data_IF_677340194229
#
_entry.id   IF_677340194229
#
_cell.length_a   1.000
_cell.length_b   1.000
_cell.length_c   1.000
_cell.angle_alpha   90.00
_cell.angle_beta   90.00
_cell.angle_gamma   90.00
#
_symmetry.space_group_name_H-M   'P 1'
#
loop_
_entity.id
_entity.type
_entity.pdbx_description
1 polymer ?
#
# COMPACT_ATOMS: atom_id res chain seq x y z
N UNK A 1 -24.43 -1.98 12.60
CA UNK A 1 -23.32 -1.95 12.64
C UNK A 1 -21.87 -2.64 12.35
N UNK A 2 -21.77 -3.18 13.45
CA UNK A 2 -21.05 -4.36 14.13
C UNK A 2 -20.80 -5.04 12.34
N UNK A 3 -21.37 -5.95 11.94
CA UNK A 3 -21.64 -6.60 11.18
C UNK A 3 -21.47 -5.98 9.71
N UNK A 4 -21.90 -4.95 9.60
CA UNK A 4 -21.45 -4.11 8.14
C UNK A 4 -20.13 -3.14 8.07
N UNK A 5 -19.43 -3.13 9.27
CA UNK A 5 -18.20 -2.57 9.36
C UNK A 5 -17.26 -4.04 9.17
N UNK A 6 -17.51 -5.22 9.61
CA UNK A 6 -17.04 -6.07 9.32
C UNK A 6 -17.05 -6.74 8.13
N UNK A 7 -18.34 -6.76 7.08
CA UNK A 7 -18.37 -7.00 5.92
C UNK A 7 -17.19 -6.04 4.95
N UNK A 8 -17.34 -4.69 5.05
CA UNK A 8 -16.40 -3.76 4.58
C UNK A 8 -14.74 -4.13 4.36
N UNK A 9 -14.54 -4.57 5.75
CA UNK A 9 -12.84 -4.66 6.50
C UNK A 9 -13.04 -5.77 5.23
N UNK A 10 -13.78 -6.68 5.99
CA UNK A 10 -13.31 -8.46 4.65
C UNK A 10 -13.20 -8.39 3.59
N UNK A 11 -13.99 -7.59 2.89
CA UNK A 11 -14.20 -7.33 1.28
C UNK A 11 -12.80 -6.26 0.77
N UNK A 12 -12.41 -5.08 1.42
CA UNK A 12 -11.06 -4.85 1.43
C UNK A 12 -10.08 -5.76 1.70
N UNK A 13 -9.96 -6.36 2.59
CA UNK A 13 -9.16 -7.89 2.51
C UNK A 13 -8.90 -9.02 1.20
N UNK A 14 -10.42 -9.28 1.13
CA UNK A 14 -10.52 -10.27 0.17
C UNK A 14 -10.07 -9.63 -1.40
N UNK A 15 -9.99 -7.91 -1.78
CA UNK A 15 -9.59 -7.37 -2.94
C UNK A 15 -7.93 -7.24 -3.15
N UNK A 16 -7.91 -6.71 -1.59
CA UNK A 16 -6.07 -7.21 -1.27
C UNK A 16 -5.46 -8.06 -1.62
N UNK A 17 -6.27 -9.29 -1.17
CA UNK A 17 -5.41 -10.42 -1.10
C UNK A 17 -5.21 -10.86 -2.63
N UNK A 18 -6.36 -10.41 -3.41
CA UNK A 18 -7.03 -11.34 -4.49
C UNK A 18 -5.52 -11.16 -5.44
N UNK A 19 -5.30 -9.37 -5.23
CA UNK A 19 -4.21 -8.92 -6.13
C UNK A 19 -3.20 -9.46 -6.16
N UNK A 20 -2.91 -9.12 -4.99
CA UNK A 20 -1.80 -9.92 -4.37
C UNK A 20 -1.78 -11.39 -5.49
N UNK A 21 -2.26 -12.38 -5.30
CA UNK A 21 -2.71 -13.97 -5.52
C UNK A 21 -2.49 -13.99 -7.31
N UNK A 22 -3.20 -12.64 -8.03
CA UNK A 22 -2.46 -12.62 -9.16
C UNK A 22 -1.50 -12.31 -9.46
N UNK A 23 -0.70 -11.43 -8.90
CA UNK A 23 0.31 -10.89 -9.13
C UNK A 23 1.47 -12.32 -8.69
N UNK A 24 1.44 -12.88 -8.19
CA UNK A 24 1.98 -14.37 -7.62
C UNK A 24 2.07 -15.36 -8.56
N UNK A 25 0.03 -15.36 -8.98
CA UNK A 25 0.41 -16.76 -10.13
C UNK A 25 0.75 -15.86 -11.58
N UNK A 26 0.66 -14.84 -11.85
CA UNK A 26 1.23 -14.39 -13.37
C UNK A 26 2.70 -14.33 -13.43
N UNK A 27 3.48 -13.68 -12.14
CA UNK A 27 4.93 -14.15 -11.78
C UNK A 27 5.39 -15.42 -11.82
N UNK A 28 4.69 -16.32 -11.85
CA UNK A 28 4.90 -17.79 -11.85
C UNK A 28 4.67 -18.36 -13.31
N UNK A 29 4.07 -18.06 -13.92
CA UNK A 29 3.29 -18.46 -15.35
C UNK A 29 4.30 -17.68 -16.28
N UNK A 30 5.00 -16.56 -16.13
CA UNK A 30 5.70 -15.69 -17.30
C UNK A 30 7.09 -15.35 -16.67
N UNK A 31 8.31 -15.23 -17.73
CA UNK A 31 9.58 -15.33 -17.51
C UNK A 31 9.88 -13.99 -16.32
N UNK A 32 10.81 -13.80 -15.66
CA UNK A 32 11.26 -12.94 -14.75
C UNK A 32 11.10 -11.29 -15.68
N UNK A 33 11.79 -11.24 -16.12
CA UNK A 33 11.88 -9.92 -17.71
C UNK A 33 10.03 -9.51 -17.87
N UNK A 34 9.55 -10.56 -18.35
CA UNK A 34 8.37 -10.45 -18.51
C UNK A 34 7.35 -9.61 -17.47
N UNK A 35 7.68 -10.35 -16.39
CA UNK A 35 7.20 -10.13 -15.02
C UNK A 35 7.44 -8.64 -14.52
N UNK A 36 8.63 -8.13 -14.62
CA UNK A 36 9.28 -6.88 -14.76
C UNK A 36 8.50 -5.61 -15.27
N UNK A 37 8.63 -6.33 -16.57
CA UNK A 37 7.35 -5.15 -17.31
C UNK A 37 6.20 -4.89 -16.95
N UNK A 38 5.45 -6.20 -16.85
CA UNK A 38 4.03 -6.52 -15.87
C UNK A 38 3.87 -5.48 -14.71
N UNK A 39 4.99 -5.44 -14.04
CA UNK A 39 5.28 -4.34 -12.83
C UNK A 39 4.59 -3.13 -13.22
N UNK A 40 5.60 -2.67 -14.36
CA UNK A 40 5.70 -1.40 -15.04
C UNK A 40 3.63 -0.77 -15.31
N UNK A 41 3.13 -1.86 -15.66
CA UNK A 41 1.30 -1.92 -15.76
C UNK A 41 0.78 -1.79 -14.54
N UNK A 42 1.51 -2.25 -13.30
CA UNK A 42 1.02 -1.76 -12.20
C UNK A 42 1.39 -0.34 -12.05
N UNK A 43 2.52 -0.09 -11.84
CA UNK A 43 2.86 1.51 -11.82
C UNK A 43 2.26 2.24 -12.40
N UNK A 44 2.03 2.20 -13.48
CA UNK A 44 1.32 3.28 -14.92
C UNK A 44 -0.02 2.98 -13.84
N UNK A 45 -0.79 2.04 -13.50
CA UNK A 45 -2.19 1.86 -12.64
C UNK A 45 -2.54 2.97 -11.16
N UNK A 46 -1.33 2.26 -10.85
CA UNK A 46 -1.01 3.48 -9.76
C UNK A 46 -1.10 4.69 -9.43
N UNK A 47 -0.10 4.86 -10.50
CA UNK A 47 -0.23 6.74 -11.00
C UNK A 47 -1.36 7.10 -11.41
N UNK A 48 -2.09 6.51 -12.17
CA UNK A 48 -3.69 6.80 -12.75
C UNK A 48 -4.33 6.69 -11.74
N UNK A 49 -4.35 6.10 -10.91
CA UNK A 49 -5.29 5.84 -9.71
C UNK A 49 -4.82 7.36 -8.32
N UNK A 50 -3.67 7.22 -8.48
CA UNK A 50 -3.34 8.28 -7.07
C UNK A 50 -3.43 9.31 -7.83
N UNK A 51 -3.22 9.93 -9.39
CA UNK A 51 -3.54 11.05 -9.86
C UNK A 51 -4.40 11.51 -10.46
N UNK A 52 -5.65 10.58 -10.30
CA UNK A 52 -6.88 10.83 -10.79
C UNK A 52 -8.43 10.97 -9.58
N UNK A 53 -7.73 10.39 -8.12
CA UNK A 53 -8.74 10.44 -7.36
C UNK A 53 -8.79 11.71 -6.30
N UNK A 54 -10.16 12.21 -6.67
CA UNK A 54 -10.56 13.23 -6.46
C UNK A 54 -11.28 13.71 -5.11
N UNK A 55 -11.44 12.12 -4.53
CA UNK A 55 -12.08 12.41 -3.37
C UNK A 55 -13.80 12.18 -3.38
N UNK A 56 -14.32 12.37 -4.93
CA UNK A 56 -15.79 12.37 -4.78
C UNK A 56 -16.60 10.87 -4.49
N UNK A 57 -15.88 10.52 -3.99
CA UNK A 57 -16.55 8.89 -3.32
C UNK A 57 -16.84 9.17 -1.78
N UNK A 58 -15.65 10.06 -1.45
CA UNK A 58 -15.72 10.47 0.13
C UNK A 58 -16.70 11.55 0.01
N UNK A 59 -17.06 12.27 -0.63
CA UNK A 59 -17.44 13.52 -0.86
C UNK A 59 -18.96 13.41 -0.76
N UNK A 60 -19.71 12.39 -2.01
CA UNK A 60 -20.83 11.96 -1.90
C UNK A 60 -21.49 11.07 -0.52
N UNK A 61 -20.34 10.60 0.56
CA UNK A 61 -20.84 9.72 1.69
C UNK A 61 -20.45 10.76 3.01
N UNK A 62 -19.71 12.00 2.89
CA UNK A 62 -19.77 13.26 4.09
C UNK A 62 -20.89 14.23 3.85
N UNK A 63 -20.81 14.79 3.00
CA UNK A 63 -22.02 16.31 2.38
C UNK A 63 -23.03 15.46 2.56
N UNK A 64 -23.78 16.63 3.22
CA UNK A 64 -25.58 16.65 3.68
C UNK A 64 -26.48 16.48 2.54
N UNK A 65 -26.40 17.21 1.13
CA UNK A 65 -26.65 16.66 -0.09
C UNK A 65 -26.48 15.43 -0.29
N UNK A 66 -25.74 14.43 -0.25
CA UNK A 66 -25.37 13.06 -0.98
C UNK A 66 -26.11 12.32 -1.04
N UNK A 67 -27.55 12.02 -0.54
CA UNK A 67 -28.29 11.50 -1.10
C UNK A 67 -29.05 12.36 -2.21
N UNK A 68 -28.92 12.98 -2.11
CA UNK A 68 -29.94 14.07 -3.47
C UNK A 68 -29.00 13.46 -5.12
N UNK A 69 -30.68 13.14 -6.03
CA UNK A 69 -30.06 12.55 -6.89
C UNK A 69 -29.49 13.73 -8.28
N UNK A 70 -29.62 14.71 -7.73
CA UNK A 70 -28.86 15.89 -8.53
C UNK A 70 -27.53 15.78 -8.73
N UNK A 71 -27.07 15.65 -7.11
CA UNK A 71 -25.52 15.46 -7.00
C UNK A 71 -24.98 14.58 -7.05
N UNK A 72 -25.28 13.50 -6.98
CA UNK A 72 -24.65 12.14 -7.89
C UNK A 72 -25.01 12.21 -9.53
N UNK A 73 -25.80 12.33 -9.84
CA UNK A 73 -25.65 12.68 -11.80
C UNK A 73 -24.88 13.46 -12.00
N UNK A 74 -24.42 14.73 -11.10
CA UNK A 74 -23.36 15.78 -11.69
C UNK A 74 -21.91 15.19 -11.28
N UNK A 75 -21.59 14.67 -9.64
CA UNK A 75 -20.59 13.71 -9.91
C UNK A 75 -19.86 12.23 -10.47
N UNK A 76 -21.24 11.60 -11.23
CA UNK A 76 -20.85 11.04 -11.93
C UNK A 76 -20.07 11.74 -13.34
N UNK A 77 -21.01 12.60 -13.79
CA UNK A 77 -21.42 13.42 -14.91
C UNK A 77 -19.22 13.71 -14.75
N UNK A 78 -19.28 14.70 -13.84
CA UNK A 78 -17.60 14.84 -13.73
C UNK A 78 -16.39 14.10 -13.43
N UNK A 79 -16.76 12.67 -12.97
CA UNK A 79 -16.30 11.28 -12.88
C UNK A 79 -16.00 10.69 -14.80
N UNK A 80 -16.79 10.90 -15.59
CA UNK A 80 -17.07 10.32 -16.69
C UNK A 80 -16.08 11.46 -17.50
N UNK A 81 -16.41 12.75 -17.42
CA UNK A 81 -15.27 13.50 -18.29
C UNK A 81 -14.07 13.56 -17.94
N UNK A 82 -14.15 13.63 -16.27
CA UNK A 82 -12.41 13.36 -15.82
C UNK A 82 -11.77 12.20 -16.48
N UNK A 83 -12.38 10.88 -16.35
CA UNK A 83 -11.85 9.78 -16.69
C UNK A 83 -11.64 9.63 -18.33
N UNK A 84 -12.12 10.56 -19.04
CA UNK A 84 -12.28 10.36 -20.38
C UNK A 84 -10.48 11.58 -20.98
N UNK A 85 -10.52 12.79 -20.01
CA UNK A 85 -9.19 13.19 -20.23
C UNK A 85 -8.00 12.84 -19.91
N UNK A 86 -8.21 11.92 -18.81
CA UNK A 86 -7.36 11.32 -18.35
C UNK A 86 -6.23 10.01 -19.11
N UNK A 87 -7.85 9.44 -19.82
CA UNK A 87 -7.55 8.73 -20.73
C UNK A 87 -6.91 9.11 -21.84
N UNK A 88 -7.43 10.05 -22.68
CA UNK A 88 -6.58 11.09 -23.52
C UNK A 88 -5.02 11.32 -23.18
N UNK A 89 -5.07 11.85 -22.13
CA UNK A 89 -3.21 12.38 -21.88
C UNK A 89 -2.93 11.35 -21.47
N UNK A 90 -3.37 10.04 -21.11
CA UNK A 90 -2.36 9.08 -20.94
C UNK A 90 -2.13 8.09 -22.60
N UNK A 91 -3.45 8.42 -23.32
CA UNK A 91 -2.84 7.40 -24.60
C UNK A 91 -2.07 8.48 -25.42
N UNK A 92 -1.58 9.96 -25.12
CA UNK A 92 -0.90 10.99 -25.50
C UNK A 92 0.97 10.77 -25.00
N UNK A 93 0.74 10.46 -23.67
CA UNK A 93 1.99 10.45 -23.49
C UNK A 93 2.21 9.19 -22.77
N UNK A 94 2.13 8.31 -23.89
CA UNK A 94 2.31 6.80 -23.47
C UNK A 94 3.36 6.25 -24.28
N UNK A 95 3.77 7.05 -25.22
CA UNK A 95 5.19 6.84 -25.98
C UNK A 95 6.45 7.39 -25.08
N UNK A 96 6.60 8.30 -24.93
CA UNK A 96 7.14 9.24 -24.06
C UNK A 96 7.04 8.45 -22.52
N UNK A 97 6.37 8.21 -21.99
CA UNK A 97 6.13 6.96 -21.04
C UNK A 97 6.78 5.89 -21.03
N UNK A 98 6.74 4.94 -21.85
CA UNK A 98 7.35 3.97 -22.06
C UNK A 98 8.67 3.85 -22.43
N UNK A 99 8.93 4.90 -22.89
CA UNK A 99 10.37 5.10 -23.01
C UNK A 99 11.29 5.66 -21.74
N UNK A 100 10.78 6.42 -20.88
CA UNK A 100 10.97 6.69 -19.50
C UNK A 100 11.37 5.08 -18.60
N UNK A 101 10.27 4.29 -19.11
CA UNK A 101 10.64 3.05 -18.43
C UNK A 101 11.39 2.04 -19.37
N UNK A 102 12.27 2.33 -19.91
CA UNK A 102 13.19 1.64 -20.86
C UNK A 102 12.28 0.64 -21.72
N UNK A 103 10.62 0.56 -22.04
CA UNK A 103 10.34 -0.15 -22.87
C UNK A 103 9.63 0.30 -23.80
N UNK A 104 10.22 0.94 -25.09
CA UNK A 104 9.18 1.58 -25.91
C UNK A 104 9.28 1.10 -27.30
N UNK A 105 9.05 -0.64 -27.01
CA UNK A 105 8.76 -1.60 -28.09
C UNK A 105 7.28 -1.87 -27.37
N UNK A 106 7.07 -1.82 -26.51
CA UNK A 106 5.26 -1.89 -25.87
C UNK A 106 4.76 -0.34 -25.70
N UNK A 107 5.04 0.31 -26.14
CA UNK A 107 3.97 1.93 -26.59
C UNK A 107 2.06 1.03 -26.77
N UNK A 108 1.96 0.60 -27.27
CA UNK A 108 0.86 -0.27 -27.54
C UNK A 108 -0.18 -0.54 -26.05
N UNK A 109 0.49 -1.33 -25.59
CA UNK A 109 0.25 -1.91 -24.31
C UNK A 109 -0.14 -0.51 -23.16
N UNK A 110 0.81 0.44 -23.30
CA UNK A 110 0.20 1.41 -22.32
C UNK A 110 -0.89 2.10 -23.35
N UNK A 111 -1.08 2.58 -24.47
CA UNK A 111 -2.47 3.04 -24.92
C UNK A 111 -3.75 2.54 -24.41
N UNK A 112 -3.38 1.11 -24.41
CA UNK A 112 -4.40 -0.03 -24.03
C UNK A 112 -4.55 0.39 -22.80
N UNK A 113 -3.98 0.66 -21.95
CA UNK A 113 -3.97 0.92 -20.16
C UNK A 113 -4.83 2.50 -20.28
N UNK A 114 -4.74 3.09 -21.42
CA UNK A 114 -5.27 4.58 -21.16
C UNK A 114 -6.90 4.29 -21.02
N UNK A 115 -7.50 2.99 -21.58
CA UNK A 115 -8.75 2.98 -21.67
C UNK A 115 -9.04 3.22 -20.30
N UNK A 116 -8.22 2.66 -19.26
CA UNK A 116 -8.44 2.24 -17.83
C UNK A 116 -8.95 2.81 -17.07
N UNK A 117 -8.43 4.50 -17.17
CA UNK A 117 -9.18 5.79 -16.87
C UNK A 117 -10.53 6.22 -17.09
N UNK A 118 -10.71 5.99 -18.37
CA UNK A 118 -11.86 6.01 -19.20
C UNK A 118 -12.79 5.19 -18.42
N UNK A 119 -12.74 3.64 -18.55
CA UNK A 119 -13.64 2.82 -18.27
C UNK A 119 -14.22 2.58 -16.31
N UNK A 120 -12.90 3.43 -15.41
CA UNK A 120 -13.37 3.93 -14.13
C UNK A 120 -13.95 5.25 -14.26
N UNK A 121 -13.92 5.87 -15.13
CA UNK A 121 -14.86 6.68 -15.45
C UNK A 121 -16.16 7.04 -15.44
N UNK A 122 -16.95 6.00 -16.12
CA UNK A 122 -18.32 5.07 -16.07
C UNK A 122 -18.31 4.32 -15.40
N UNK A 123 -18.19 4.08 -13.72
CA UNK A 123 -18.02 3.09 -12.92
C UNK A 123 -19.62 3.77 -12.22
N UNK A 124 -20.42 3.09 -11.95
CA UNK A 124 -21.71 3.22 -11.65
C UNK A 124 -21.48 4.10 -10.09
N UNK A 125 -21.47 5.71 -9.60
CA UNK A 125 -21.33 6.47 -8.80
C UNK A 125 -22.67 5.72 -7.12
N UNK A 126 -23.85 5.07 -7.56
CA UNK A 126 -24.67 4.39 -6.69
C UNK A 126 -23.87 3.19 -5.76
N UNK A 127 -22.93 2.59 -5.68
CA UNK A 127 -22.47 1.85 -5.26
C UNK A 127 -21.77 2.58 -3.84
N UNK A 128 -21.37 4.10 -4.05
CA UNK A 128 -20.84 5.53 -2.53
C UNK A 128 -21.95 5.56 -2.35
N UNK A 129 -22.88 6.11 -3.12
CA UNK A 129 -24.21 6.24 -2.32
C UNK A 129 -24.19 5.17 -1.44
N UNK A 130 -24.72 3.98 -1.99
CA UNK A 130 -25.29 2.64 -0.97
C UNK A 130 -24.44 2.88 0.21
N UNK A 131 -23.01 2.82 0.10
CA UNK A 131 -22.28 2.84 1.27
C UNK A 131 -23.02 3.72 2.27
N UNK A 132 -22.77 4.96 1.88
CA UNK A 132 -23.23 6.15 3.09
C UNK A 132 -24.74 5.60 3.67
N UNK A 133 -25.54 4.72 2.97
CA UNK A 133 -26.39 4.19 3.77
C UNK A 133 -26.29 2.98 4.41
N UNK A 134 -25.16 2.31 4.65
CA UNK A 134 -24.58 1.81 5.15
C UNK A 134 -24.69 0.23 4.44
N UNK A 135 -25.36 -0.12 3.19
CA UNK A 135 -25.26 -0.66 2.23
C UNK A 135 -23.98 -0.97 1.82
N UNK A 136 -23.12 -1.82 2.34
CA UNK A 136 -21.73 -2.27 1.89
C UNK A 136 -21.63 -2.87 0.97
N UNK A 137 -22.40 -4.25 0.69
CA UNK A 137 -22.70 -5.50 -0.50
C UNK A 137 -22.18 -4.85 -1.53
N UNK A 138 -22.77 -3.75 -2.42
CA UNK A 138 -22.92 -3.60 -3.40
C UNK A 138 -21.58 -3.21 -4.03
N UNK A 139 -20.40 -2.29 -2.75
CA UNK A 139 -19.45 -1.68 -2.78
C UNK A 139 -18.45 -2.70 -2.83
N UNK A 140 -18.83 -3.90 -1.98
CA UNK A 140 -17.72 -5.40 -1.83
C UNK A 140 -17.73 -5.91 -2.82
N UNK A 141 -18.36 -6.26 -3.77
CA UNK A 141 -19.20 -7.00 -4.66
C UNK A 141 -18.34 -6.42 -5.76
N UNK A 142 -18.78 -5.42 -6.34
CA UNK A 142 -17.61 -4.34 -7.37
C UNK A 142 -16.38 -4.59 -7.32
N UNK A 143 -15.66 -4.48 -6.55
CA UNK A 143 -14.86 -4.94 -5.77
C UNK A 143 -13.70 -6.08 -5.82
N UNK A 144 -14.13 -6.64 -4.80
CA UNK A 144 -13.89 -8.02 -4.55
C UNK A 144 -14.15 -9.58 -6.08
N UNK A 145 -15.30 -9.05 -6.60
CA UNK A 145 -15.88 -10.35 -7.32
C UNK A 145 -14.46 -10.08 -8.98
N UNK A 146 -14.44 -8.60 -9.73
CA UNK A 146 -13.59 -8.48 -10.78
C UNK A 146 -12.40 -9.13 -10.06
N UNK A 147 -11.74 -8.51 -8.55
CA UNK A 147 -10.54 -8.97 -8.16
C UNK A 147 -10.13 -10.56 -8.35
N UNK A 148 -11.05 -11.41 -7.83
CA UNK A 148 -11.05 -12.89 -8.27
C UNK A 148 -11.18 -13.46 -9.23
N UNK A 149 -12.27 -12.56 -10.33
CA UNK A 149 -12.33 -12.98 -11.73
C UNK A 149 -10.88 -12.70 -12.20
N UNK A 150 -10.47 -11.52 -12.03
CA UNK A 150 -8.80 -11.23 -13.13
C UNK A 150 -7.84 -12.54 -12.40
N UNK A 151 -7.62 -12.66 -11.18
CA UNK A 151 -7.19 -14.25 -11.12
C UNK A 151 -7.48 -15.28 -11.99
N UNK A 152 -8.39 -15.75 -12.12
CA UNK A 152 -8.93 -16.95 -12.97
C UNK A 152 -8.88 -16.48 -14.24
N UNK A 153 -9.01 -14.84 -14.61
CA UNK A 153 -8.81 -15.02 -15.81
C UNK A 153 -7.22 -14.99 -16.47
N UNK A 154 -6.61 -13.95 -16.13
CA UNK A 154 -5.00 -15.04 -15.80
C UNK A 154 -4.15 -15.84 -16.07
N UNK A 155 -5.08 -17.10 -15.72
CA UNK A 155 -4.74 -18.59 -15.48
C UNK A 155 -4.66 -18.69 -16.75
N UNK A 156 -7.06 -18.36 -16.97
CA UNK A 156 -7.18 -18.63 -18.52
C UNK A 156 -6.17 -17.94 -19.75
N UNK A 157 -5.60 -16.79 -19.83
CA UNK A 157 -4.64 -16.18 -20.49
C UNK A 157 -3.48 -16.64 -21.00
N UNK A 158 -3.12 -17.59 -19.76
CA UNK A 158 -1.74 -17.98 -20.01
C UNK A 158 -1.70 -19.58 -20.72
N UNK A 159 -2.64 -19.72 -21.39
CA UNK A 159 -3.14 -20.75 -22.45
C UNK A 159 -3.21 -20.33 -23.93
N UNK A 160 -3.11 -19.08 -24.12
CA UNK A 160 -2.82 -18.30 -25.04
C UNK A 160 -1.66 -17.47 -24.81
N UNK A 161 -0.95 -16.64 -23.86
CA UNK A 161 0.24 -16.09 -23.94
C UNK A 161 1.02 -16.30 -22.87
N UNK A 162 2.60 -16.21 -22.92
CA UNK A 162 3.62 -16.83 -22.14
C UNK A 162 4.29 -15.81 -21.49
N UNK A 163 3.82 -14.69 -21.60
CA UNK A 163 4.17 -13.11 -21.22
C UNK A 163 3.45 -11.99 -20.58
N UNK A 164 4.27 -11.15 -20.83
CA UNK A 164 3.34 -9.82 -19.80
C UNK A 164 1.92 -9.45 -20.13
N UNK A 165 1.60 -10.16 -21.45
CA UNK A 165 -0.18 -9.47 -22.11
C UNK A 165 -0.89 -10.33 -21.24
N UNK A 166 -0.65 -11.35 -20.33
CA UNK A 166 -1.57 -12.15 -19.32
C UNK A 166 -1.94 -11.08 -18.00
N UNK A 167 -0.64 -10.04 -17.33
CA UNK A 167 -1.06 -9.27 -16.95
C UNK A 167 -2.31 -7.96 -17.10
N UNK A 168 -1.19 -7.56 -18.57
CA UNK A 168 -2.03 -6.51 -19.34
C UNK A 168 -3.80 -6.53 -19.49
N UNK A 169 -4.07 -8.39 -20.21
CA UNK A 169 -4.94 -8.36 -20.21
C UNK A 169 -6.22 -8.71 -19.09
N UNK A 170 -5.29 -9.22 -17.93
CA UNK A 170 -5.84 -9.43 -16.40
C UNK A 170 -6.81 -8.00 -15.86
N UNK A 171 -5.49 -7.43 -16.07
CA UNK A 171 -5.75 -5.93 -15.35
C UNK A 171 -6.86 -5.19 -16.21
N UNK A 172 -6.81 -5.47 -17.58
CA UNK A 172 -7.89 -4.05 -18.32
C UNK A 172 -9.56 -5.05 -17.99
N UNK A 173 -9.55 -6.36 -17.50
CA UNK A 173 -10.84 -7.22 -17.49
C UNK A 173 -11.06 -6.62 -16.65
N UNK A 174 -9.95 -6.71 -15.37
CA UNK A 174 -10.71 -6.40 -13.87
C UNK A 174 -11.70 -4.94 -14.02
N UNK A 175 -11.21 -3.79 -14.77
CA UNK A 175 -11.94 -3.08 -14.68
C UNK A 175 -12.85 -2.72 -15.35
N UNK A 176 -12.67 -3.74 -16.34
CA UNK A 176 -14.52 -3.80 -17.08
C UNK A 176 -15.66 -4.82 -16.35
N UNK A 177 -14.72 -5.21 -15.45
CA UNK A 177 -15.96 -6.22 -14.90
C UNK A 177 -16.66 -5.26 -13.66
N UNK A 178 -15.09 -4.56 -13.02
CA UNK A 178 -15.74 -3.75 -11.99
C UNK A 178 -17.13 -2.17 -12.99
N UNK A 179 -16.85 -2.13 -13.88
CA UNK A 179 -17.95 -1.02 -14.46
C UNK A 179 -19.28 -2.27 -14.54
N UNK A 180 -19.19 -3.28 -15.27
CA UNK A 180 -19.79 -4.10 -15.28
C UNK A 180 -20.76 -4.44 -13.95
N UNK A 181 -20.07 -4.66 -12.85
CA UNK A 181 -20.91 -4.95 -11.67
C UNK A 181 -21.36 -3.56 -11.04
N UNK A 182 -20.57 -2.59 -10.77
CA UNK A 182 -21.23 -1.22 -10.49
C UNK A 182 -22.55 -0.87 -11.24
N UNK A 183 -22.27 -1.04 -12.43
CA UNK A 183 -23.87 -1.10 -12.79
C UNK A 183 -25.02 -1.97 -12.87
N UNK A 184 -24.62 -3.70 -12.53
CA UNK A 184 -25.81 -4.08 -12.33
C UNK A 184 -25.97 -4.05 -10.29
N UNK A 185 -25.36 -3.66 -9.52
CA UNK A 185 -25.65 -3.49 -8.30
C UNK A 185 -26.38 -2.17 -7.96
N UNK A 186 -26.29 -1.00 -8.62
CA UNK A 186 -26.68 -0.21 -8.46
C UNK A 186 -28.55 -0.10 -8.57
N UNK A 187 -28.97 0.85 -7.53
CA UNK A 187 -30.43 0.90 -7.40
C UNK A 187 -31.13 2.11 -8.62
N UNK A 188 -30.28 3.10 -9.13
CA UNK A 188 -30.60 4.48 -9.79
C UNK A 188 -30.17 4.34 -10.85
N UNK A 189 -31.11 4.94 -12.03
CA UNK A 189 -30.54 4.78 -13.34
C UNK A 189 -29.37 5.91 -13.29
N UNK A 190 -28.27 5.67 -14.37
CA UNK A 190 -27.23 6.02 -14.77
C UNK A 190 -27.35 7.20 -15.68
N UNK A 191 -27.30 8.38 -15.12
CA UNK A 191 -27.37 9.65 -15.68
C UNK A 191 -26.88 10.72 -15.10
N UNK A 192 -26.32 11.49 -16.48
CA UNK A 192 -25.32 13.05 -16.71
C UNK A 192 -26.85 14.16 -16.08
N UNK A 193 -26.21 14.72 -15.25
CA UNK A 193 -26.30 16.49 -15.04
C UNK A 193 -25.13 17.00 -14.93
N UNK A 194 -24.48 18.01 -15.82
CA UNK A 194 -23.95 18.96 -15.58
C UNK A 194 -24.19 20.09 -15.14
N UNK A 195 -23.63 20.12 -13.92
CA UNK A 195 -23.98 21.31 -12.59
C UNK A 195 -22.64 21.59 -11.94
N UNK A 196 -21.83 22.99 -13.01
CA UNK A 196 -20.93 23.40 -12.95
C UNK A 196 -20.53 23.91 -11.84
N UNK A 197 -21.12 24.16 -10.50
CA UNK A 197 -21.44 24.99 -9.33
C UNK A 197 -20.76 23.56 -8.17
N UNK A 198 -21.58 22.39 -8.93
CA UNK A 198 -21.31 21.26 -7.89
C UNK A 198 -19.71 20.40 -8.44
N UNK A 199 -19.48 20.40 -9.78
CA UNK A 199 -18.13 20.13 -10.04
C UNK A 199 -17.32 21.08 -9.78
N UNK A 200 -17.38 21.96 -9.55
CA UNK A 200 -16.29 23.26 -9.32
C UNK A 200 -16.18 22.72 -7.50
N UNK A 201 -16.89 22.88 -6.77
CA UNK A 201 -17.28 22.04 -5.46
C UNK A 201 -16.63 20.93 -5.19
N UNK A 202 -16.75 19.83 -5.99
CA UNK A 202 -15.69 18.89 -5.71
C UNK A 202 -14.43 18.56 -6.45
N UNK A 203 -13.96 19.51 -6.90
CA UNK A 203 -12.64 19.93 -7.62
C UNK A 203 -11.89 20.63 -6.15
N UNK A 204 -13.05 21.71 -5.75
CA UNK A 204 -12.00 22.30 -4.81
C UNK A 204 -11.83 21.43 -3.07
N UNK A 205 -12.52 20.61 -3.23
CA UNK A 205 -12.83 19.26 -2.03
C UNK A 205 -11.67 18.21 -2.32
N UNK A 206 -11.53 18.34 -3.86
CA UNK A 206 -10.37 17.03 -3.84
C UNK A 206 -9.11 17.22 -4.54
N UNK A 207 -8.81 18.53 -4.70
CA UNK A 207 -7.31 19.31 -5.23
C UNK A 207 -6.46 19.00 -4.14
N UNK A 208 -6.38 19.23 -3.00
CA UNK A 208 -5.64 18.74 -1.68
C UNK A 208 -5.23 17.15 -1.95
N UNK A 209 -6.25 16.34 -2.10
CA UNK A 209 -6.38 14.68 -2.45
C UNK A 209 -5.22 13.89 -3.21
N UNK A 210 -5.25 14.94 -4.18
CA UNK A 210 -4.19 14.60 -5.52
C UNK A 210 -3.05 15.24 -5.39
N UNK A 211 -2.74 16.09 -4.89
CA UNK A 211 -1.31 16.68 -4.18
C UNK A 211 -0.87 15.67 -3.29
N UNK A 212 -1.88 14.84 -2.39
CA UNK A 212 -1.42 13.78 -1.54
C UNK A 212 -1.06 12.63 -2.09
N UNK A 213 -1.76 12.54 -3.22
CA UNK A 213 -2.11 11.15 -4.08
C UNK A 213 -0.03 11.04 -4.74
N UNK A 214 -0.19 12.58 -5.52
CA UNK A 214 1.35 12.38 -5.61
C UNK A 214 2.19 11.89 -5.41
N UNK A 215 2.16 12.55 -4.19
CA UNK A 215 3.30 12.66 -3.24
C UNK A 215 3.45 10.76 -2.04
N UNK A 216 2.20 9.64 -2.04
CA UNK A 216 1.74 8.86 -2.26
C UNK A 216 2.42 8.00 -3.40
N UNK A 217 2.28 8.75 -4.44
CA UNK A 217 2.49 7.67 -5.41
C UNK A 217 4.40 7.92 -5.58
N UNK A 218 5.28 8.77 -5.11
CA UNK A 218 6.29 8.49 -4.78
C UNK A 218 7.18 8.16 -4.39
N UNK A 219 6.26 7.62 -3.12
CA UNK A 219 6.76 7.13 -2.02
C UNK A 219 6.77 5.79 -2.18
N UNK A 220 5.91 5.13 -2.44
CA UNK A 220 5.29 3.84 -2.84
C UNK A 220 5.86 3.01 -4.03
N UNK A 221 6.35 4.15 -5.56
CA UNK A 221 6.52 3.49 -6.94
C UNK A 221 7.82 4.46 -7.10
N UNK A 222 8.71 5.58 -6.96
CA UNK A 222 9.27 6.36 -7.24
C UNK A 222 10.85 4.78 -7.52
N UNK A 223 10.66 4.01 -6.42
CA UNK A 223 11.62 3.41 -6.69
C UNK A 223 12.02 2.34 -7.53
N UNK A 224 10.79 2.06 -7.84
CA UNK A 224 10.56 0.63 -8.78
C UNK A 224 10.55 1.77 -10.11
N UNK A 225 9.89 3.27 -10.29
CA UNK A 225 10.77 3.50 -11.53
C UNK A 225 12.28 3.30 -12.25
N UNK A 226 13.03 4.26 -10.98
CA UNK A 226 14.33 3.86 -10.75
C UNK A 226 15.02 2.84 -11.37
N UNK A 227 14.62 2.10 -10.07
CA UNK A 227 14.92 0.02 -10.72
C UNK A 227 14.67 -0.05 -12.21
N UNK A 228 13.50 0.15 -12.72
CA UNK A 228 13.10 -0.35 -13.95
C UNK A 228 13.87 0.40 -14.67
N UNK A 229 13.92 1.71 -14.85
CA UNK A 229 14.50 2.50 -16.10
C UNK A 229 16.08 1.97 -15.72
N UNK A 230 16.83 1.96 -14.87
CA UNK A 230 18.52 2.09 -14.65
C UNK A 230 19.05 0.68 -14.73
N UNK A 231 17.98 -0.06 -13.94
CA UNK A 231 18.44 -1.31 -13.54
C UNK A 231 18.23 -2.84 -14.57
N UNK A 232 17.18 -2.14 -15.80
CA UNK A 232 16.57 -3.09 -16.42
C UNK A 232 15.31 -4.21 -15.46
N UNK A 233 14.36 -4.62 -16.50
CA UNK A 233 13.04 -5.42 -16.10
C UNK A 233 13.60 -6.52 -15.42
N UNK A 234 14.40 -7.23 -14.93
CA UNK A 234 14.84 -8.21 -14.35
C UNK A 234 14.97 -8.15 -12.67
N UNK A 235 15.42 -7.09 -12.68
CA UNK A 235 15.63 -5.99 -11.15
C UNK A 235 14.61 -5.64 -10.90
N UNK A 236 13.85 -4.82 -11.83
CA UNK A 236 12.46 -4.38 -11.40
C UNK A 236 11.41 -5.49 -11.18
N UNK A 237 11.39 -6.61 -11.88
CA UNK A 237 10.46 -7.78 -11.64
C UNK A 237 11.11 -8.07 -9.84
N UNK A 238 12.12 -8.74 -9.54
CA UNK A 238 12.89 -9.09 -8.51
C UNK A 238 12.23 -8.06 -7.62
N UNK A 239 12.47 -6.37 -7.28
CA UNK A 239 12.39 -5.79 -6.59
C UNK A 239 10.88 -5.21 -6.28
N UNK A 240 10.27 -5.02 -7.29
CA UNK A 240 8.88 -5.22 -7.53
C UNK A 240 7.63 -6.38 -6.56
N UNK A 241 8.30 -7.60 -6.80
CA UNK A 241 7.68 -8.57 -5.91
C UNK A 241 7.81 -8.78 -5.05
N UNK A 242 9.16 -8.78 -4.04
CA UNK A 242 9.91 -8.68 -2.93
C UNK A 242 8.91 -7.35 -2.15
N UNK A 243 9.19 -6.40 -2.67
CA UNK A 243 8.45 -5.27 -2.17
C UNK A 243 6.89 -5.36 -2.14
N UNK A 244 6.04 -6.22 -3.06
CA UNK A 244 4.57 -6.46 -2.81
C UNK A 244 4.42 -7.16 -1.84
N UNK A 245 5.11 -8.81 -1.46
CA UNK A 245 4.72 -9.53 -0.58
C UNK A 245 5.66 -8.90 0.85
N UNK A 246 6.15 -7.80 1.10
CA UNK A 246 6.37 -7.37 2.00
C UNK A 246 5.24 -5.77 2.65
N UNK A 247 5.03 -5.02 1.10
CA UNK A 247 4.16 -4.19 1.88
C UNK A 247 2.62 -4.57 1.99
N UNK A 248 1.63 -5.86 1.53
CA UNK A 248 0.58 -5.89 0.98
C UNK A 248 0.20 -6.22 2.94
N UNK A 249 0.92 -7.21 3.59
CA UNK A 249 0.87 -7.64 5.08
C UNK A 249 1.07 -6.56 6.11
N UNK A 250 1.86 -5.54 5.48
CA UNK A 250 2.48 -4.52 6.49
C UNK A 250 0.71 -2.97 6.01
N UNK A 251 0.44 -2.95 5.02
CA UNK A 251 -0.88 -2.18 4.91
C UNK A 251 -1.81 -2.95 5.51
N UNK A 252 -2.14 -4.06 5.38
CA UNK A 252 -3.23 -4.88 5.96
C UNK A 252 -3.33 -4.42 7.83
N UNK A 253 -2.04 -5.05 8.53
CA UNK A 253 -1.76 -4.38 9.71
C UNK A 253 -2.06 -3.10 9.98
N UNK A 254 -1.21 -2.14 9.01
CA UNK A 254 -1.41 -0.65 9.63
C UNK A 254 -2.97 -0.19 9.32
N UNK A 255 -3.73 -0.78 8.62
CA UNK A 255 -5.11 -0.22 8.55
C UNK A 255 -5.82 -0.74 9.81
N UNK A 256 -5.34 -1.79 10.38
CA UNK A 256 -6.10 -2.65 11.14
C UNK A 256 -6.17 -1.74 12.41
N UNK A 257 -4.47 -1.05 12.85
CA UNK A 257 -4.15 -0.99 13.90
C UNK A 257 -4.90 0.82 13.64
N UNK A 258 -5.00 1.39 12.62
CA UNK A 258 -5.74 2.96 12.67
C UNK A 258 -7.12 2.81 13.15
N UNK A 259 -7.46 1.64 12.09
CA UNK A 259 -9.24 1.47 12.54
C UNK A 259 -9.85 0.91 13.95
N UNK A 260 -8.58 0.10 14.62
CA UNK A 260 -8.52 0.08 16.23
C UNK A 260 -8.22 1.15 17.25
N UNK A 261 -7.47 1.69 16.80
CA UNK A 261 -6.76 2.67 18.09
C UNK A 261 -7.52 3.93 17.87
N UNK A 262 -7.59 4.63 16.75
CA UNK A 262 -7.77 5.95 16.38
C UNK A 262 -9.29 6.02 16.68
N UNK A 263 -10.54 5.21 16.84
CA UNK A 263 -11.65 5.99 17.60
C UNK A 263 -11.71 5.63 19.20
N UNK A 264 -10.69 4.66 19.15
CA UNK A 264 -10.59 4.70 21.31
C UNK A 264 -9.43 6.22 21.48
N UNK A 265 -8.74 6.11 21.05
CA UNK A 265 -8.00 7.66 21.36
C UNK A 265 -9.00 9.24 20.93
N UNK A 266 -9.62 8.46 20.13
CA UNK A 266 -10.34 10.08 19.66
C UNK A 266 -11.47 10.35 20.81
N UNK A 267 -12.18 9.20 21.56
CA UNK A 267 -12.84 9.36 22.60
C UNK A 267 -12.48 9.21 24.17
N UNK A 268 -11.19 8.97 23.95
CA UNK A 268 -10.37 9.73 25.51
C UNK A 268 -9.83 11.09 25.30
N UNK A 269 -10.25 12.10 23.87
CA UNK A 269 -9.26 13.16 23.82
C UNK A 269 -9.41 14.00 25.58
N UNK A 270 -10.66 14.00 25.88
CA UNK A 270 -10.88 14.62 27.21
C UNK A 270 -10.33 14.58 28.54
N UNK A 271 -10.06 13.14 28.82
CA UNK A 271 -9.18 12.49 30.03
C UNK A 271 -7.84 12.45 28.95
N UNK A 272 -7.03 13.05 29.79
CA UNK A 272 -4.99 13.12 29.94
C UNK A 272 -4.43 11.89 29.78
N UNK A 273 -5.09 11.58 30.91
CA UNK A 273 -4.42 9.59 31.94
C UNK A 273 -4.77 8.94 31.00
N UNK A 274 -6.13 9.11 30.32
CA UNK A 274 -6.75 7.39 29.53
C UNK A 274 -6.29 7.49 28.07
N UNK A 275 -5.72 9.16 27.44
CA UNK A 275 -5.21 9.57 26.35
C UNK A 275 -3.79 9.16 26.28
N UNK A 276 -2.97 9.36 27.20
CA UNK A 276 -2.10 9.32 27.32
C UNK A 276 -1.42 7.50 27.12
N UNK A 277 -2.36 6.70 28.25
CA UNK A 277 -1.80 5.55 28.55
C UNK A 277 -2.29 4.88 26.79
N UNK A 278 -3.57 5.22 25.95
CA UNK A 278 -3.75 4.77 24.74
C UNK A 278 -2.70 5.04 23.63
N UNK A 279 -2.12 5.80 24.05
CA UNK A 279 -0.81 6.80 23.23
C UNK A 279 0.19 5.87 23.54
N UNK A 280 0.49 5.34 24.94
CA UNK A 280 1.52 4.30 24.76
C UNK A 280 1.10 2.85 24.43
N UNK A 281 0.38 2.37 24.90
CA UNK A 281 -0.64 1.24 24.25
C UNK A 281 -0.31 1.66 22.31
N UNK A 282 -0.42 2.14 21.88
CA UNK A 282 -0.62 2.59 20.42
C UNK A 282 0.85 2.37 20.12
N UNK A 283 1.85 3.55 20.40
CA UNK A 283 3.10 3.36 20.03
C UNK A 283 3.94 1.74 20.08
N UNK A 284 3.50 1.07 21.28
CA UNK A 284 3.86 0.08 21.18
C UNK A 284 3.39 -1.22 20.57
N UNK A 285 2.35 -1.13 20.57
CA UNK A 285 1.87 -1.95 19.38
C UNK A 285 2.20 -2.03 18.10
N UNK A 286 2.51 -1.13 17.63
CA UNK A 286 3.08 -0.44 16.16
C UNK A 286 4.45 -1.37 16.15
N UNK A 287 5.13 -0.90 17.18
CA UNK A 287 7.06 -1.39 17.44
C UNK A 287 6.44 -3.05 17.34
N UNK A 288 5.19 -3.75 18.20
CA UNK A 288 5.09 -5.30 18.11
C UNK A 288 4.90 -5.60 16.71
N UNK A 289 4.20 -5.14 15.80
CA UNK A 289 3.90 -5.31 14.56
C UNK A 289 4.99 -5.69 14.06
N UNK A 290 5.67 -4.17 13.73
CA UNK A 290 7.03 -4.52 13.07
C UNK A 290 8.19 -5.37 13.70
N UNK A 291 8.22 -5.70 14.67
CA UNK A 291 8.93 -7.26 15.18
C UNK A 291 8.84 -8.44 14.46
N UNK A 292 7.45 -8.55 14.62
CA UNK A 292 6.78 -9.90 14.54
C UNK A 292 6.99 -9.84 13.08
N UNK A 293 6.60 -8.90 11.84
CA UNK A 293 6.49 -9.08 10.72
C UNK A 293 8.21 -9.20 10.31
N UNK A 294 8.83 -8.07 10.77
CA UNK A 294 10.43 -8.54 9.86
C UNK A 294 10.82 -9.59 10.45
N UNK A 295 10.78 -10.23 11.67
CA UNK A 295 11.47 -11.16 11.93
C UNK A 295 10.74 -12.60 11.02
N UNK A 296 9.14 -12.97 11.28
CA UNK A 296 8.48 -13.77 10.29
C UNK A 296 8.73 -13.94 9.01
N UNK A 297 9.09 -12.73 7.99
CA UNK A 297 9.71 -12.66 6.83
C UNK A 297 10.66 -13.00 6.81
N UNK A 298 12.21 -12.85 7.83
CA UNK A 298 13.25 -13.43 7.87
C UNK A 298 13.21 -14.32 7.55
N UNK A 299 12.40 -15.12 8.96
CA UNK A 299 12.33 -16.84 9.13
C UNK A 299 12.00 -17.54 7.89
N UNK A 300 10.62 -17.27 7.57
CA UNK A 300 9.71 -17.92 6.82
C UNK A 300 9.26 -17.41 5.29
N UNK A 301 9.90 -15.98 5.13
CA UNK A 301 9.85 -15.41 3.83
C UNK A 301 10.31 -16.12 2.93
N UNK A 302 12.05 -16.69 2.72
CA UNK A 302 12.20 -17.42 2.11
C UNK A 302 11.81 -18.54 1.28
N UNK A 303 11.03 -19.70 2.19
CA UNK A 303 10.88 -20.68 1.67
C UNK A 303 9.22 -20.28 1.02
N UNK A 304 8.92 -19.28 1.46
CA UNK A 304 7.01 -18.64 0.92
C UNK A 304 7.70 -18.44 -0.42
N UNK A 305 8.82 -17.74 -0.85
CA UNK A 305 8.81 -16.98 -1.99
C UNK A 305 8.67 -18.29 -2.53
N UNK A 306 10.23 -19.34 -2.22
CA UNK A 306 10.58 -20.16 -2.92
C UNK A 306 8.80 -21.73 -3.40
N UNK A 307 8.41 -21.67 -2.50
CA UNK A 307 7.07 -21.98 -2.60
C UNK A 307 5.75 -21.19 -3.70
N UNK A 308 5.83 -19.94 -3.52
CA UNK A 308 5.02 -19.20 -4.07
C UNK A 308 5.32 -19.11 -5.71
N UNK A 309 6.68 -18.45 -5.57
CA UNK A 309 7.28 -17.81 -7.01
C UNK A 309 8.52 -18.79 -7.80
N UNK A 310 8.46 -20.01 -7.06
CA UNK A 310 9.83 -20.91 -7.57
C UNK A 310 10.93 -20.51 -7.74
N UNK A 311 12.17 -21.41 -7.60
CA UNK A 311 13.75 -20.79 -7.72
C UNK A 311 13.89 -19.68 -8.69
N UNK A 312 13.10 -19.41 -9.82
CA UNK A 312 13.57 -18.05 -10.48
C UNK A 312 13.67 -16.70 -9.54
N UNK A 313 13.32 -16.44 -8.35
CA UNK A 313 13.00 -15.54 -7.96
C UNK A 313 14.00 -15.86 -6.57
N UNK A 314 14.43 -16.84 -6.33
CA UNK A 314 15.81 -16.37 -5.29
C UNK A 314 16.53 -15.93 -5.00
N UNK A 315 17.08 -15.40 -6.42
CA UNK A 315 18.20 -13.52 -6.49
C UNK A 315 17.44 -12.48 -5.60
N UNK A 316 16.36 -12.65 -5.66
CA UNK A 316 15.51 -11.60 -5.12
C UNK A 316 15.23 -11.97 -3.65
N UNK A 317 15.92 -12.92 -2.79
CA UNK A 317 15.16 -13.51 -1.51
C UNK A 317 16.22 -12.39 -0.78
N UNK A 318 17.70 -12.02 -0.79
CA UNK A 318 18.13 -10.80 0.10
C UNK A 318 17.13 -9.48 0.10
N UNK A 319 16.54 -9.23 -0.67
CA UNK A 319 16.10 -7.89 -0.92
C UNK A 319 14.54 -7.67 -0.26
N UNK A 320 13.89 -8.96 0.05
CA UNK A 320 13.05 -9.61 0.84
C UNK A 320 12.71 -9.14 2.18
N UNK A 321 14.15 -9.43 2.42
CA UNK A 321 14.60 -9.23 4.00
C UNK A 321 14.71 -8.32 4.41
N UNK A 322 15.69 -7.42 3.42
CA UNK A 322 15.67 -5.99 3.80
C UNK A 322 14.47 -4.88 3.38
N UNK A 323 13.98 -5.59 2.37
CA UNK A 323 12.78 -4.51 2.59
C UNK A 323 11.34 -5.29 3.86
N UNK A 324 11.51 -6.18 4.75
CA UNK A 324 10.72 -6.00 5.43
C UNK A 324 11.55 -5.57 6.73
N UNK A 325 12.43 -4.90 6.49
CA UNK A 325 12.81 -3.74 7.62
C UNK A 325 12.45 -2.28 6.95
N UNK A 326 12.65 -2.17 6.12
CA UNK A 326 12.03 -1.11 5.41
C UNK A 326 10.28 -1.02 6.01
N UNK A 327 9.80 -1.83 5.46
CA UNK A 327 8.21 -2.11 6.20
C UNK A 327 8.30 -1.63 7.44
N UNK A 328 9.23 -2.66 8.37
CA UNK A 328 9.19 -2.56 9.83
C UNK A 328 9.05 -1.16 10.48
N UNK A 329 10.27 0.00 9.97
CA UNK A 329 10.33 1.08 10.30
C UNK A 329 8.82 1.78 9.92
N UNK A 330 8.67 1.63 9.06
CA UNK A 330 7.23 2.01 8.37
C UNK A 330 5.92 1.99 9.13
N UNK A 331 5.99 0.60 9.62
CA UNK A 331 4.93 0.74 10.54
C UNK A 331 5.11 0.70 11.83
N UNK A 332 6.23 0.46 12.49
CA UNK A 332 6.99 1.71 13.88
C UNK A 332 6.28 3.40 13.68
N UNK A 333 6.50 3.62 12.38
CA UNK A 333 5.92 5.12 12.39
C UNK A 333 4.15 5.34 12.38
N UNK A 334 3.46 4.43 12.01
CA UNK A 334 1.92 4.63 12.02
C UNK A 334 1.54 4.95 13.15
N UNK A 335 2.30 4.64 14.37
CA UNK A 335 2.04 4.96 15.66
C UNK A 335 1.50 5.99 15.93
N UNK A 336 2.91 6.87 16.01
CA UNK A 336 2.67 8.24 15.75
C UNK A 336 1.60 9.40 15.14
N UNK A 337 1.22 8.58 14.29
CA UNK A 337 1.00 8.82 12.73
C UNK A 337 -0.81 9.15 13.72
N UNK A 338 -1.23 7.72 14.28
CA UNK A 338 -2.84 7.67 14.85
C UNK A 338 -2.54 8.82 15.88
N UNK A 339 -1.65 8.78 16.68
CA UNK A 339 -1.66 9.27 17.99
C UNK A 339 -1.54 10.97 17.90
N UNK A 340 -0.93 11.66 16.49
CA UNK A 340 -1.51 12.51 16.37
C UNK A 340 -2.96 12.98 15.43
N UNK A 341 -3.03 12.38 14.54
CA UNK A 341 -4.65 12.22 14.17
C UNK A 341 -6.02 12.29 15.21
N UNK A 342 -5.11 11.83 16.28
CA UNK A 342 -6.42 11.74 17.02
C UNK A 342 -6.39 12.80 17.88
N UNK A 343 -5.71 13.80 17.74
CA UNK A 343 -5.56 15.27 18.39
C UNK A 343 -5.57 16.41 16.96
N UNK A 344 -6.24 15.98 16.12
CA UNK A 344 -6.32 16.69 15.08
C UNK A 344 -5.11 17.05 14.09
N UNK A 345 -3.51 16.93 14.65
CA UNK A 345 -2.70 17.32 13.80
C UNK A 345 -2.30 16.63 12.62
N UNK A 346 -3.03 16.65 11.62
CA UNK A 346 -3.30 15.47 10.17
C UNK A 346 -1.46 16.13 9.61
N UNK A 347 -1.03 17.21 9.92
CA UNK A 347 0.47 17.28 8.93
C UNK A 347 1.65 16.86 9.43
N UNK A 348 1.15 16.15 10.78
CA UNK A 348 2.27 15.21 11.21
C UNK A 348 2.77 14.30 10.47
N UNK A 349 2.18 13.72 9.75
CA UNK A 349 2.52 12.10 8.71
C UNK A 349 2.91 12.98 8.11
N UNK A 350 2.12 13.93 7.06
CA UNK A 350 3.16 14.47 6.11
C UNK A 350 4.33 15.42 6.36
N UNK A 351 4.75 15.84 7.05
CA UNK A 351 6.05 15.90 7.25
C UNK A 351 6.65 14.81 7.49
N UNK A 352 6.52 14.21 8.48
CA UNK A 352 7.51 12.05 8.50
C UNK A 352 7.69 12.19 7.70
N UNK A 353 7.14 11.73 6.38
CA UNK A 353 6.64 11.32 5.40
C UNK A 353 8.23 11.95 4.34
N UNK A 354 8.39 13.61 4.50
CA UNK A 354 8.94 14.34 3.78
C UNK A 354 10.04 13.59 3.38
N UNK A 355 10.89 13.18 4.28
CA UNK A 355 12.52 12.74 4.36
C UNK A 355 12.07 11.71 2.98
N UNK A 356 11.24 10.66 3.05
CA UNK A 356 11.21 9.97 1.97
C UNK A 356 10.67 10.08 0.86
N UNK A 357 10.05 11.74 0.43
CA UNK A 357 9.90 12.16 -1.14
C UNK A 357 11.49 12.67 -0.96
N UNK A 358 12.69 13.39 -0.35
CA UNK A 358 13.42 13.96 -0.47
C UNK A 358 14.70 12.90 -0.40
N UNK A 359 14.18 11.87 -0.19
CA UNK A 359 15.22 10.67 -0.50
C UNK A 359 15.43 10.26 -2.31
N UNK A 360 14.21 10.20 -2.92
CA UNK A 360 13.82 10.12 -4.39
C UNK A 360 15.17 10.72 -5.10
N UNK A 361 15.49 11.91 -5.45
CA UNK A 361 16.28 12.23 -6.00
C UNK A 361 17.77 11.77 -5.89
N UNK A 362 18.37 11.79 -4.38
CA UNK A 362 19.87 11.14 -3.79
C UNK A 362 19.15 9.63 -4.23
N UNK A 363 18.20 9.06 -4.44
CA UNK A 363 18.32 7.80 -4.96
C UNK A 363 18.89 7.89 -6.59
N UNK A 364 18.49 8.39 -7.11
CA UNK A 364 18.06 8.43 -9.13
C UNK A 364 19.58 8.72 -9.04
N UNK A 365 20.02 9.55 -8.20
CA UNK A 365 21.51 10.25 -8.22
C UNK A 365 22.81 8.68 -7.91
N UNK A 366 22.39 7.81 -6.99
CA UNK A 366 23.20 6.84 -6.55
C UNK A 366 23.15 6.06 -7.35
N UNK A 367 21.78 5.44 -8.07
CA UNK A 367 21.88 4.56 -9.14
C UNK A 367 22.27 4.88 -10.47
N UNK A 368 22.13 5.82 -11.09
CA UNK A 368 22.77 6.66 -12.11
C UNK A 368 24.74 6.04 -11.99
N UNK A 369 24.83 6.79 -10.80
CA UNK A 369 26.09 6.68 -10.58
C UNK A 369 27.12 5.35 -10.24
N UNK A 370 25.76 4.35 -10.69
CA UNK A 370 26.19 2.59 -10.70
C UNK A 370 26.37 2.16 -9.04
N UNK A 371 25.33 3.06 -8.25
CA UNK A 371 24.97 2.40 -7.31
C UNK A 371 24.42 1.14 -7.03
N UNK A 372 24.34 0.37 -6.95
CA UNK A 372 23.06 -1.11 -6.78
C UNK A 372 22.20 -1.17 -6.01
N UNK A 373 21.34 -1.85 -6.57
CA UNK A 373 19.46 -1.83 -5.50
C UNK A 373 19.91 -2.06 -4.18
N UNK A 374 20.83 -2.76 -4.14
CA UNK A 374 20.71 -2.75 -1.87
C UNK A 374 21.12 -1.27 -1.57
N UNK A 375 22.07 -0.70 -2.23
CA UNK A 375 22.35 0.57 -1.91
C UNK A 375 21.11 1.35 -1.67
N UNK A 376 20.01 1.17 -2.62
CA UNK A 376 18.95 2.07 -2.54
C UNK A 376 17.93 1.54 -1.37
N UNK A 377 17.88 0.17 -1.29
CA UNK A 377 16.85 -0.08 -0.31
C UNK A 377 17.83 0.55 1.12
N UNK A 378 18.67 0.94 1.73
CA UNK A 378 19.72 0.70 2.61
C UNK A 378 18.83 2.64 2.71
N UNK A 379 19.31 3.39 2.04
CA UNK A 379 18.61 4.37 1.45
C UNK A 379 17.43 4.71 2.08
N UNK A 380 16.87 3.96 1.90
CA UNK A 380 14.91 3.48 2.03
C UNK A 380 15.10 3.26 3.63
N UNK A 381 15.53 2.27 4.08
CA UNK A 381 15.66 2.37 5.58
C UNK A 381 16.59 3.50 6.28
N UNK A 382 16.95 4.49 5.98
CA UNK A 382 17.69 5.60 6.10
C UNK A 382 16.70 6.79 6.20
N UNK A 383 15.79 6.73 5.54
CA UNK A 383 14.65 7.93 5.04
C UNK A 383 13.62 7.36 5.80
N UNK A 384 13.27 6.32 5.93
CA UNK A 384 12.14 5.94 6.77
C UNK A 384 12.46 5.98 8.28
N UNK A 385 13.23 5.73 8.68
CA UNK A 385 14.18 6.28 10.34
C UNK A 385 14.19 7.26 10.56
N UNK A 386 14.75 8.51 9.76
CA UNK A 386 14.66 9.89 9.85
C UNK A 386 13.08 10.28 9.66
N UNK A 387 12.22 9.82 9.37
CA UNK A 387 10.69 10.00 8.92
C UNK A 387 9.85 8.90 10.20
N UNK A 388 10.09 8.45 10.71
CA UNK A 388 9.92 8.13 12.28
C UNK A 388 10.46 8.35 13.39
N UNK A 389 11.71 8.96 13.66
CA UNK A 389 11.92 9.88 14.17
C UNK A 389 11.68 11.44 14.28
N UNK A 390 10.94 11.70 13.18
CA UNK A 390 10.36 13.28 13.17
C UNK A 390 9.36 12.91 13.92
N UNK A 391 8.49 11.72 13.59
CA UNK A 391 7.08 11.72 14.16
C UNK A 391 6.49 11.02 15.41
N UNK A 392 8.23 10.86 16.15
CA UNK A 392 8.33 10.44 17.37
C UNK A 392 8.29 12.26 18.12
N UNK A 393 9.42 13.03 17.47
CA UNK A 393 9.58 14.15 17.82
C UNK A 393 8.16 15.35 18.01
N UNK A 394 7.16 14.87 16.62
CA UNK A 394 6.05 15.86 16.92
C UNK A 394 5.12 14.70 17.69
N UNK A 395 5.35 14.11 18.02
CA UNK A 395 4.46 13.32 18.73
C UNK A 395 4.90 14.25 20.32
N UNK A 396 5.72 14.27 21.17
CA UNK A 396 5.94 14.71 21.95
C UNK A 396 5.93 16.36 22.16
N UNK A 397 6.31 16.77 20.97
CA UNK A 397 6.58 18.65 20.98
C UNK A 397 5.16 19.08 20.55
N UNK A 398 4.40 18.42 19.97
CA UNK A 398 3.06 18.83 19.55
C UNK A 398 1.86 18.22 20.46
N UNK A 399 2.08 16.56 20.54
CA UNK A 399 0.73 16.32 21.49
C UNK A 399 0.91 16.16 22.64
N UNK A 400 1.93 16.36 23.28
CA UNK A 400 2.62 16.45 24.46
C UNK A 400 2.82 14.82 25.08
N UNK A 401 3.34 14.08 24.85
CA UNK A 401 2.85 12.44 25.03
C UNK A 401 4.29 12.49 25.29
N UNK A 402 4.86 11.59 26.53
CA UNK A 402 6.03 11.63 27.16
C UNK A 402 6.39 10.21 26.14
N UNK A 403 7.72 10.05 25.98
CA UNK A 403 8.18 8.61 25.15
C UNK A 403 8.64 7.62 25.72
N UNK A 404 8.97 8.10 27.34
CA UNK A 404 9.72 7.44 28.44
C UNK A 404 9.24 5.46 28.05
N UNK A 405 8.31 5.53 28.52
CA UNK A 405 7.45 4.38 28.36
C UNK A 405 7.88 2.89 26.65
N UNK A 406 7.93 3.91 25.75
CA UNK A 406 8.85 3.64 24.60
C UNK A 406 10.46 3.52 23.96
N UNK A 407 10.58 4.19 25.02
CA UNK A 407 12.38 4.29 24.71
C UNK A 407 13.19 2.52 24.68
N UNK A 408 12.50 2.04 25.60
CA UNK A 408 13.82 0.77 25.54
C UNK A 408 12.60 -0.46 24.75
N UNK A 409 11.36 -0.57 24.20
CA UNK A 409 10.98 -1.29 22.99
C UNK A 409 11.55 -0.70 21.94
N UNK A 410 11.71 0.79 21.22
CA UNK A 410 12.22 0.84 20.64
C UNK A 410 14.07 0.72 20.33
N UNK A 411 14.86 0.60 21.58
CA UNK A 411 15.91 0.03 21.66
C UNK A 411 16.08 -1.11 21.51
N UNK A 412 15.65 -2.14 21.88
CA UNK A 412 15.25 -3.42 21.73
C UNK A 412 14.73 -3.65 20.55
N UNK A 413 13.59 -3.20 19.66
CA UNK A 413 13.31 -3.57 18.24
C UNK A 413 14.43 -3.03 17.20
N UNK A 414 15.31 -1.78 17.36
CA UNK A 414 16.07 -1.09 16.80
C UNK A 414 17.56 -2.59 16.70
N UNK A 415 17.77 -2.88 18.13
CA UNK A 415 18.73 -3.99 17.92
C UNK A 415 18.47 -5.03 17.08
N UNK A 416 17.18 -5.23 17.48
CA UNK A 416 16.57 -6.96 16.49
C UNK A 416 16.65 -6.60 14.70
N UNK A 417 16.21 -5.35 14.76
CA UNK A 417 16.22 -5.10 13.34
C UNK A 417 17.84 -4.71 12.71
N UNK A 418 18.66 -4.64 13.64
CA UNK A 418 19.95 -4.46 13.11
C UNK A 418 21.05 -6.17 12.94
N UNK A 419 20.26 -7.19 14.20
CA UNK A 419 21.15 -8.23 14.32
C UNK A 419 20.02 -8.97 12.41
N UNK A 420 19.08 -8.68 12.46
CA UNK A 420 18.56 -8.94 11.06
C UNK A 420 19.72 -8.93 10.05
N UNK A 421 19.89 -7.16 9.98
CA UNK A 421 20.77 -7.10 8.87
C UNK A 421 21.99 -7.09 9.06
N UNK A 422 22.72 -7.70 10.23
CA UNK A 422 24.08 -8.08 10.34
C UNK A 422 24.15 -9.61 9.44
N UNK A 423 22.55 -10.64 10.17
CA UNK A 423 22.54 -11.67 9.22
C UNK A 423 22.61 -11.80 7.83
N UNK A 424 22.24 -10.76 7.30
CA UNK A 424 22.09 -10.71 6.05
C UNK A 424 22.99 -10.41 5.37
N UNK A 425 23.85 -9.25 5.78
CA UNK A 425 24.88 -9.19 5.45
C UNK A 425 25.98 -10.21 5.39
N UNK A 426 26.42 -11.32 6.16
CA UNK A 426 26.83 -12.25 6.55
C UNK A 426 26.60 -13.22 5.48
N UNK A 427 25.40 -13.40 5.78
CA UNK A 427 24.47 -15.11 5.06
C UNK A 427 23.56 -14.47 4.66
N UNK A 428 23.28 -13.82 3.50
CA UNK A 428 22.61 -13.45 2.56
C UNK A 428 21.64 -14.35 2.63
N UNK A 429 20.44 -14.97 1.97
CA UNK A 429 19.72 -16.11 1.60
C UNK A 429 19.86 -16.58 0.30
N UNK A 430 19.94 -17.95 -0.10
CA UNK A 430 20.60 -17.76 -1.22
C UNK A 430 18.76 -19.22 -1.99
N UNK A 431 18.40 -19.83 -1.33
CA UNK A 431 17.45 -20.59 -1.15
C UNK A 431 16.51 -20.40 -0.34
N UNK A 432 15.33 -21.17 -1.28
CA UNK A 432 13.93 -21.41 -0.43
C UNK A 432 14.05 -22.11 0.85
N UNK A 433 14.88 -22.63 1.71
CA UNK A 433 14.93 -23.24 3.10
C UNK A 433 14.47 -22.96 3.96
N UNK A 434 14.23 -23.57 4.85
CA UNK A 434 13.31 -23.00 6.32
C UNK A 434 14.83 -23.04 6.70
N UNK A 435 15.58 -22.20 7.55
CA UNK A 435 16.88 -22.23 8.63
C UNK A 435 17.91 -23.11 7.81
N UNK A 436 17.75 -22.58 6.41
CA UNK A 436 18.91 -23.65 5.70
C UNK A 436 20.52 -24.03 6.07
N UNK A 437 20.80 -22.56 7.08
CA UNK A 437 21.94 -22.82 7.84
C UNK A 437 21.56 -22.34 9.18
N UNK A 438 20.91 -22.97 10.26
CA UNK A 438 20.69 -22.29 11.81
C UNK A 438 22.09 -21.51 12.13
N UNK A 439 21.99 -20.60 12.22
CA UNK A 439 22.90 -19.60 12.61
C UNK A 439 22.64 -18.90 13.96
N UNK A 440 24.11 -18.89 14.47
CA UNK A 440 23.81 -17.67 16.09
C UNK A 440 23.07 -16.22 15.92
N UNK A 441 23.50 -15.90 14.52
CA UNK A 441 22.38 -14.38 14.62
C UNK A 441 21.36 -14.82 14.17
N UNK A 442 20.46 -15.40 14.03
CA UNK A 442 19.05 -16.20 13.93
C UNK A 442 18.14 -16.28 15.04
N UNK A 443 19.41 -17.06 15.86
CA UNK A 443 18.46 -17.41 16.97
C UNK A 443 19.01 -15.95 17.94
N UNK A 444 19.68 -14.88 18.33
CA UNK A 444 19.78 -13.76 18.35
C UNK A 444 18.62 -12.76 18.40
N UNK A 445 18.43 -12.65 16.81
CA UNK A 445 17.52 -12.19 16.55
C UNK A 445 16.19 -12.37 16.95
N UNK A 446 15.68 -13.40 17.16
CA UNK A 446 14.94 -13.99 17.48
C UNK A 446 14.25 -13.84 19.36
N UNK A 447 15.58 -14.00 20.25
CA UNK A 447 15.86 -13.46 21.74
C UNK A 447 15.68 -12.38 21.77
N UNK A 448 16.37 -11.26 21.02
CA UNK A 448 16.30 -9.93 20.74
C UNK A 448 14.62 -9.70 20.50
N UNK A 449 13.92 -9.99 19.42
CA UNK A 449 12.69 -9.99 18.99
C UNK A 449 11.62 -10.41 20.41
N UNK A 450 12.04 -11.35 20.67
CA UNK A 450 11.24 -11.93 22.11
C UNK A 450 11.18 -10.78 23.04
N UNK A 451 12.32 -10.31 23.34
CA UNK A 451 12.85 -9.40 24.64
C UNK A 451 11.98 -7.75 24.33
N UNK A 452 12.50 -7.58 22.92
CA UNK A 452 11.72 -5.94 22.60
C UNK A 452 10.03 -6.34 22.61
N UNK A 453 9.10 -7.24 22.80
CA UNK A 453 8.44 -7.55 22.59
C UNK A 453 7.85 -7.80 24.05
N UNK A 454 8.40 -8.52 25.02
CA UNK A 454 8.65 -8.61 26.41
C UNK A 454 8.41 -7.15 27.04
N UNK A 455 9.31 -5.89 26.17
CA UNK A 455 9.22 -4.68 27.09
C UNK A 455 8.32 -3.89 26.97
N UNK A 456 7.52 -4.42 25.69
CA UNK A 456 5.83 -3.82 25.51
C UNK A 456 5.00 -3.80 26.60
N UNK A 457 5.07 -3.26 27.94
CA UNK A 457 4.40 -3.54 28.68
C UNK A 457 2.84 -3.06 28.85
N UNK A 458 2.69 -2.21 27.79
CA UNK A 458 1.25 -1.99 28.22
C UNK A 458 0.69 -1.65 27.31
N UNK A 459 1.53 -2.24 25.87
CA UNK A 459 0.36 -3.43 25.19
C UNK A 459 0.11 -4.67 25.29
N UNK A 460 1.13 -5.14 26.28
CA UNK A 460 1.21 -6.67 26.33
C UNK A 460 0.03 -6.57 27.52
N UNK A 461 -0.24 -5.49 28.43
CA UNK A 461 -1.24 -5.55 29.46
C UNK A 461 -2.71 -5.15 29.55
N UNK A 462 -2.64 -4.08 28.16
CA UNK A 462 -3.86 -3.98 27.22
C UNK A 462 -4.39 -5.38 26.58
N UNK A 463 -3.78 -6.40 25.84
CA UNK A 463 -4.00 -7.35 25.24
C UNK A 463 -4.60 -8.25 26.37
N UNK A 464 -4.02 -8.19 27.12
CA UNK A 464 -4.33 -9.13 28.24
C UNK A 464 -5.32 -8.94 29.55
N UNK A 465 -5.79 -7.96 29.34
CA UNK A 465 -7.24 -7.46 29.88
C UNK A 465 -8.24 -7.52 29.19
N UNK A 466 -8.19 -7.11 27.88
CA UNK A 466 -9.21 -7.40 26.51
C UNK A 466 -9.57 -8.82 26.19
N UNK A 467 -8.84 -9.96 26.75
CA UNK A 467 -8.91 -11.04 26.71
C UNK A 467 -9.08 -11.56 27.89
N UNK A 468 -9.25 -11.13 28.84
CA UNK A 468 -10.48 -11.65 30.49
C UNK A 468 -11.46 -11.16 30.67
N UNK A 469 -11.99 -10.58 29.49
CA UNK A 469 -13.24 -9.50 29.63
C UNK A 469 -14.11 -9.77 28.45
#
# INVERSE_FOLDING_TARGET
MFKSALLLTTGNIINSLMLLVRNVVVARLISVEDFGVAATFAITMAFIEMMTQLGMDWMIVQDKDGDNPRMQKSLQAFQAFRGVIAGLLMFAIAGPYAALLGVSDIVWAYQLIALVPVVRGFIHFDVHRLKREMNFMPFVLHLAVPAMLSVLLAYLFSYIWDDYRIMLYALLSQHILMLLISHMVAERAYRFVWDLPLMKRAFMFGWPLLINGGLLFIIFNGEKIIVGRELGMVDLALFAMMFTLTLTPTLVLQNSTQSFFLPQLSNAQENEAEFTRLSHVTLQFALMIAVILTVGIALVGPPVVGLLLGEKYYPGLPLLVWLAIVQAVRVAKVGGAIVSLARAFTNNAMIANGARVLAMPIAWVMVVNGYSIMALVVLAIIAEAIGYLMSLYLVKSRVKIDLGPTILPLILTTVTLALIAVDLMLYPPQNGEILGHAHWFQLAYMVAGVAAIASMKEAIGYVMRRARG
#
